data_IF_170451131970
#
_entry.id   IF_170451131970
#
_cell.length_a   1.000
_cell.length_b   1.000
_cell.length_c   1.000
_cell.angle_alpha   90.00
_cell.angle_beta   90.00
_cell.angle_gamma   90.00
#
_symmetry.space_group_name_H-M   'P 1'
#
loop_
_entity.id
_entity.type
_entity.pdbx_description
1 polymer ?
#
# COMPACT_ATOMS: atom_id res chain seq x y z
N UNK A 1 -15.66 14.78 28.03
CA UNK A 1 -15.73 14.35 26.94
C UNK A 1 -15.23 12.62 27.70
N UNK A 2 -15.42 11.73 26.93
CA UNK A 2 -14.77 10.14 27.46
C UNK A 2 -14.61 9.58 26.31
N UNK A 3 -13.01 9.09 25.44
CA UNK A 3 -12.70 8.40 24.42
C UNK A 3 -12.37 7.50 24.90
N UNK A 4 -12.94 6.03 24.31
CA UNK A 4 -12.44 4.58 24.73
C UNK A 4 -11.99 3.94 23.51
N UNK A 5 -10.85 3.66 23.45
CA UNK A 5 -10.48 2.91 22.42
C UNK A 5 -9.11 1.48 22.70
N UNK A 6 -9.80 0.61 21.91
CA UNK A 6 -9.41 -0.97 22.65
C UNK A 6 -9.35 -1.50 23.53
N UNK A 7 -9.91 -0.83 24.40
CA UNK A 7 -10.01 -1.12 26.34
C UNK A 7 -9.26 0.26 26.94
N UNK A 8 -8.38 1.37 26.20
CA UNK A 8 -8.06 2.28 26.95
C UNK A 8 -9.09 3.09 26.94
N UNK A 9 -9.29 3.93 27.87
CA UNK A 9 -9.97 5.38 28.13
C UNK A 9 -9.26 6.37 28.42
N UNK A 10 -9.39 7.85 27.81
CA UNK A 10 -9.18 9.47 28.16
C UNK A 10 -10.01 10.16 28.41
N UNK A 11 -10.29 10.89 29.39
CA UNK A 11 -11.10 11.73 29.89
C UNK A 11 -10.50 13.27 29.31
N UNK A 12 -11.09 13.75 28.61
CA UNK A 12 -10.75 15.23 27.90
C UNK A 12 -11.62 16.05 27.93
N UNK A 13 -11.35 17.42 28.24
CA UNK A 13 -11.82 18.75 27.69
C UNK A 13 -11.61 19.45 26.46
N UNK A 14 -9.97 18.96 26.39
CA UNK A 14 -9.19 19.80 24.87
C UNK A 14 -9.87 19.28 23.89
N UNK A 15 -9.88 19.76 22.34
CA UNK A 15 -9.73 19.63 21.38
C UNK A 15 -9.04 20.44 20.31
N UNK A 16 -8.56 19.69 19.36
CA UNK A 16 -7.96 18.22 18.82
C UNK A 16 -7.36 17.75 20.43
N UNK A 17 -7.63 16.44 20.21
CA UNK A 17 -7.12 15.46 21.15
C UNK A 17 -6.64 14.35 20.41
N UNK A 18 -4.97 14.00 20.77
CA UNK A 18 -4.09 13.26 20.76
C UNK A 18 -4.16 11.80 21.19
N UNK A 19 -4.10 11.06 20.51
CA UNK A 19 -4.24 9.44 21.00
C UNK A 19 -2.89 8.94 20.97
N UNK A 20 -2.10 8.39 21.76
CA UNK A 20 -0.70 7.99 21.43
C UNK A 20 -0.12 6.98 22.13
N UNK A 21 1.24 6.19 22.02
CA UNK A 21 0.94 5.11 21.79
C UNK A 21 0.45 4.21 21.53
N UNK A 22 -0.35 4.11 20.31
CA UNK A 22 -0.62 3.26 19.68
C UNK A 22 0.04 1.96 19.05
N UNK A 23 -0.11 1.36 18.95
CA UNK A 23 0.70 -0.01 18.00
C UNK A 23 0.16 0.23 17.02
N UNK A 24 1.65 -0.34 15.96
CA UNK A 24 1.41 0.01 14.45
C UNK A 24 0.58 -1.17 13.93
N UNK A 25 0.58 -0.88 12.71
CA UNK A 25 -0.48 -1.99 12.25
C UNK A 25 -1.51 -2.78 12.90
N UNK A 26 -2.42 -1.63 14.05
CA UNK A 26 -3.66 -2.32 14.54
C UNK A 26 -4.68 -1.40 14.00
N UNK A 27 -5.92 -2.05 14.12
CA UNK A 27 -7.03 -1.73 14.18
C UNK A 27 -7.67 -1.20 15.56
N UNK A 28 -7.73 0.07 15.32
CA UNK A 28 -8.27 0.53 16.94
C UNK A 28 -10.25 1.14 15.92
N UNK A 29 -11.27 0.62 17.30
CA UNK A 29 -12.40 1.25 17.48
C UNK A 29 -12.49 2.06 18.89
N UNK A 30 -12.68 3.10 18.18
CA UNK A 30 -12.85 4.86 18.67
C UNK A 30 -14.13 4.92 19.02
N UNK A 31 -14.52 5.20 20.13
CA UNK A 31 -15.85 5.74 20.66
C UNK A 31 -15.72 6.95 21.67
N UNK A 32 -16.69 7.78 21.68
CA UNK A 32 -16.70 9.27 21.76
C UNK A 32 -17.86 9.46 22.45
N UNK A 33 -17.84 9.49 23.94
CA UNK A 33 -19.32 10.08 24.82
C UNK A 33 -18.76 11.55 24.96
N UNK A 34 -20.26 12.03 25.72
CA UNK A 34 -20.22 13.43 26.48
C UNK A 34 -20.47 12.75 27.72
N UNK A 35 -19.45 13.51 28.78
CA UNK A 35 -19.96 13.12 30.05
C UNK A 35 -20.24 14.49 30.64
N UNK A 36 -21.64 15.02 31.36
CA UNK A 36 -22.41 15.98 31.50
C UNK A 36 -21.96 15.87 33.62
N UNK A 37 -21.99 14.57 34.13
CA UNK A 37 -21.65 13.96 35.38
C UNK A 37 -21.19 13.32 35.51
N UNK A 38 -20.90 12.59 36.58
CA UNK A 38 -20.20 11.20 37.30
C UNK A 38 -21.77 10.20 36.78
N UNK A 39 -22.65 10.55 36.78
CA UNK A 39 -24.05 9.82 36.16
C UNK A 39 -24.73 10.08 35.35
N UNK A 40 -24.25 10.91 34.29
CA UNK A 40 -25.36 11.52 33.18
C UNK A 40 -23.86 11.64 31.68
N UNK A 41 -23.64 10.82 30.73
CA UNK A 41 -23.25 10.28 30.13
C UNK A 41 -24.46 10.11 28.43
N UNK A 42 -23.97 10.33 27.03
CA UNK A 42 -24.50 10.72 26.09
C UNK A 42 -24.77 9.08 25.87
N UNK A 43 -26.19 8.93 25.89
CA UNK A 43 -26.71 7.65 25.54
C UNK A 43 -26.15 7.00 23.90
N UNK A 44 -25.59 7.65 23.38
CA UNK A 44 -25.42 7.34 22.01
C UNK A 44 -23.92 7.51 22.11
N UNK A 45 -22.77 7.00 22.00
CA UNK A 45 -21.34 7.24 21.97
C UNK A 45 -21.57 7.11 20.37
N UNK A 46 -20.80 8.77 19.96
CA UNK A 46 -19.80 8.41 18.12
C UNK A 46 -18.71 7.32 17.96
N UNK A 47 -18.91 6.72 17.38
CA UNK A 47 -18.13 5.43 17.10
C UNK A 47 -17.57 5.82 15.20
N UNK A 48 -16.40 5.66 15.14
CA UNK A 48 -15.38 5.52 14.41
C UNK A 48 -14.17 4.59 14.44
N UNK A 49 -13.47 4.03 13.30
CA UNK A 49 -12.59 3.04 13.38
C UNK A 49 -11.44 3.78 11.93
N UNK A 50 -10.10 3.11 12.50
CA UNK A 50 -9.25 3.18 12.14
C UNK A 50 -8.13 2.43 12.10
N UNK A 51 -7.50 2.27 11.22
CA UNK A 51 -5.78 1.88 11.36
C UNK A 51 -4.72 2.57 11.50
N UNK A 52 -3.73 1.75 12.11
CA UNK A 52 -2.39 2.83 12.67
C UNK A 52 -1.40 2.47 11.21
N UNK A 53 -0.85 3.08 10.74
CA UNK A 53 0.46 3.11 9.80
C UNK A 53 1.45 1.64 10.33
N UNK A 54 2.12 0.84 9.49
CA UNK A 54 3.18 0.13 10.12
C UNK A 54 4.56 0.69 10.83
N UNK A 55 5.41 0.16 11.15
CA UNK A 55 6.67 1.19 11.68
C UNK A 55 7.29 0.93 10.04
N UNK A 56 7.87 2.27 9.82
CA UNK A 56 8.85 2.14 8.89
C UNK A 56 9.93 0.82 8.94
N UNK A 57 10.04 0.13 7.76
CA UNK A 57 11.38 -0.68 7.50
C UNK A 57 12.68 -0.08 7.52
N UNK A 58 14.07 -0.37 7.73
CA UNK A 58 14.82 0.08 7.94
C UNK A 58 15.95 -0.64 6.40
N UNK A 59 16.35 0.67 5.84
CA UNK A 59 17.50 0.41 4.64
C UNK A 59 18.63 -0.23 4.76
N UNK A 60 19.01 -1.56 4.35
CA UNK A 60 18.49 -1.94 3.15
C UNK A 60 17.19 -2.80 2.85
N UNK A 61 16.11 -2.26 2.38
CA UNK A 61 15.21 -3.01 2.72
C UNK A 61 15.08 -4.19 1.26
N UNK A 62 14.42 -5.43 1.54
CA UNK A 62 13.78 -5.98 -0.01
C UNK A 62 12.26 -6.90 0.17
N UNK A 63 11.75 -6.93 -1.15
CA UNK A 63 10.62 -7.34 -1.25
C UNK A 63 10.76 -8.07 -2.37
N UNK A 64 10.24 -9.58 -2.31
CA UNK A 64 10.52 -10.54 -3.46
C UNK A 64 9.29 -11.23 -3.82
N UNK A 65 7.90 -10.52 -2.85
CA UNK A 65 6.73 -11.21 -2.42
C UNK A 65 6.80 -12.82 -2.79
N UNK A 66 7.31 -13.20 -2.30
CA UNK A 66 7.52 -14.77 -2.08
C UNK A 66 6.25 -15.49 -1.01
N UNK A 67 6.72 -14.38 -0.14
CA UNK A 67 5.59 -14.46 1.10
C UNK A 67 4.17 -13.84 0.92
N UNK A 68 3.96 -13.90 -0.36
CA UNK A 68 2.85 -12.91 -0.51
C UNK A 68 3.22 -11.48 -0.52
N UNK A 69 1.78 -10.41 -0.64
CA UNK A 69 2.03 -9.06 -0.51
C UNK A 69 2.23 -8.58 0.91
N UNK A 70 2.99 -8.03 1.78
CA UNK A 70 3.22 -7.39 2.84
C UNK A 70 1.67 -6.74 3.47
N UNK A 71 1.06 -7.09 4.81
CA UNK A 71 0.30 -6.05 5.49
C UNK A 71 0.86 -4.74 5.42
N UNK A 72 1.73 -4.60 4.94
CA UNK A 72 2.66 -3.35 5.09
C UNK A 72 2.46 -2.71 3.99
N UNK A 73 2.39 -3.61 2.99
CA UNK A 73 1.77 -2.81 1.77
C UNK A 73 0.47 -2.12 1.76
N UNK A 74 0.19 -1.26 0.79
CA UNK A 74 -1.52 -1.23 0.47
C UNK A 74 -1.63 -0.90 -0.94
N UNK A 75 -2.76 -1.26 -1.46
CA UNK A 75 -3.55 -0.87 -1.99
C UNK A 75 -4.39 0.98 -2.26
N UNK A 76 -4.17 1.07 -3.06
CA UNK A 76 -5.25 2.40 -2.98
C UNK A 76 -6.73 2.34 -2.93
N UNK A 77 -7.71 2.91 -2.20
CA UNK A 77 -8.89 2.42 -2.13
C UNK A 77 -10.17 2.98 -2.45
N UNK A 78 -9.40 4.44 -3.39
CA UNK A 78 -10.52 5.57 -3.69
C UNK A 78 -10.17 6.36 -4.94
N UNK A 79 -8.79 6.18 -5.67
CA UNK A 79 -8.61 7.06 -6.81
C UNK A 79 -7.94 6.32 -7.88
N UNK A 80 -8.12 5.01 -7.64
CA UNK A 80 -7.57 4.13 -8.77
C UNK A 80 -8.73 3.28 -9.38
N UNK A 81 -8.64 2.22 -10.16
CA UNK A 81 -9.72 1.65 -10.76
C UNK A 81 -9.52 -0.17 -10.73
N UNK A 82 -8.47 -0.58 -9.98
CA UNK A 82 -8.09 -1.87 -9.71
C UNK A 82 -6.84 -2.31 -8.93
N UNK A 83 -6.85 -3.53 -8.82
CA UNK A 83 -5.96 -3.71 -7.71
C UNK A 83 -4.77 -3.96 -8.09
N UNK A 84 -3.39 -3.97 -7.65
CA UNK A 84 -2.50 -5.14 -7.95
C UNK A 84 -2.77 -6.54 -7.34
N UNK A 85 -1.99 -7.44 -8.33
CA UNK A 85 -2.72 -8.97 -8.21
C UNK A 85 -1.05 -9.71 -7.97
N UNK A 86 -0.86 -10.11 -6.89
CA UNK A 86 -0.10 -11.58 -6.58
C UNK A 86 -0.33 -12.52 -7.57
N UNK A 87 0.82 -12.93 -7.98
CA UNK A 87 1.05 -14.10 -8.78
C UNK A 87 2.01 -14.75 -8.75
N UNK A 88 2.03 -16.24 -9.23
CA UNK A 88 3.43 -17.27 -9.67
C UNK A 88 2.98 -17.97 -10.77
N UNK A 89 4.02 -18.07 -11.75
CA UNK A 89 4.08 -18.90 -12.82
C UNK A 89 3.26 -17.84 -13.69
N UNK A 90 2.63 -18.41 -14.67
CA UNK A 90 2.57 -17.40 -16.08
C UNK A 90 0.93 -16.45 -15.70
N UNK A 91 0.99 -15.10 -15.76
CA UNK A 91 -0.23 -14.35 -16.17
C UNK A 91 -1.47 -15.16 -16.37
N UNK A 92 -2.29 -15.06 -16.05
CA UNK A 92 -3.74 -15.51 -16.67
C UNK A 92 -3.64 -15.37 -18.19
N UNK A 93 -3.20 -14.58 -19.10
CA UNK A 93 -2.84 -14.11 -20.24
C UNK A 93 -1.90 -14.21 -21.33
N UNK A 94 -0.92 -14.97 -20.49
CA UNK A 94 0.14 -15.11 -21.30
C UNK A 94 -0.11 -16.01 -22.20
N UNK A 95 -0.90 -16.82 -22.73
CA UNK A 95 -1.30 -17.82 -24.15
C UNK A 95 -1.71 -16.36 -25.34
N UNK A 96 -1.62 -15.38 -24.80
CA UNK A 96 -1.87 -14.48 -25.89
C UNK A 96 -0.70 -13.47 -25.80
N UNK A 97 0.25 -14.04 -26.03
CA UNK A 97 1.82 -13.34 -26.05
C UNK A 97 1.53 -11.81 -24.97
N UNK A 98 1.07 -11.74 -23.84
CA UNK A 98 1.28 -10.82 -22.74
C UNK A 98 1.80 -11.99 -21.31
N UNK A 99 2.75 -10.65 -20.96
CA UNK A 99 2.94 -10.90 -19.23
C UNK A 99 4.49 -12.13 -19.25
N UNK A 100 4.73 -12.62 -18.22
CA UNK A 100 5.41 -13.43 -17.54
C UNK A 100 4.79 -14.67 -17.96
N UNK A 101 5.96 -15.56 -17.88
CA UNK A 101 5.89 -16.91 -17.41
C UNK A 101 5.91 -17.71 -16.10
N UNK A 102 6.38 -16.82 -15.74
CA UNK A 102 7.43 -16.94 -14.17
C UNK A 102 7.67 -15.40 -13.34
N UNK A 103 8.15 -15.70 -12.17
CA UNK A 103 8.80 -14.63 -11.48
C UNK A 103 10.55 -14.38 -11.89
N UNK A 104 11.40 -13.23 -11.81
CA UNK A 104 12.40 -12.93 -11.94
C UNK A 104 13.30 -14.43 -11.36
N UNK A 105 12.97 -14.98 -10.56
CA UNK A 105 13.90 -16.02 -10.19
C UNK A 105 13.78 -17.28 -10.10
N UNK A 106 12.48 -17.53 -11.12
CA UNK A 106 12.01 -19.04 -11.69
C UNK A 106 11.31 -19.60 -10.49
N UNK A 107 9.88 -19.61 -10.01
CA UNK A 107 9.04 -20.25 -8.91
C UNK A 107 9.10 -19.43 -7.98
N UNK A 108 8.89 -18.52 -7.78
CA UNK A 108 8.54 -17.47 -6.90
C UNK A 108 7.58 -16.48 -7.05
N UNK A 109 7.38 -15.25 -6.76
CA UNK A 109 5.85 -14.63 -6.69
C UNK A 109 6.38 -13.43 -7.42
N UNK A 110 5.41 -12.40 -7.68
CA UNK A 110 5.63 -11.28 -8.29
C UNK A 110 4.32 -10.53 -7.93
N UNK A 111 4.13 -9.22 -8.34
CA UNK A 111 2.72 -8.27 -8.46
C UNK A 111 2.90 -8.07 -9.50
N UNK A 112 1.12 -7.95 -10.31
CA UNK A 112 0.76 -7.93 -11.58
C UNK A 112 -0.23 -7.16 -11.90
N UNK A 113 -0.36 -5.97 -13.32
CA UNK A 113 -1.98 -5.95 -13.49
C UNK A 113 -2.51 -6.59 -14.42
N UNK A 114 -3.72 -6.63 -14.77
CA UNK A 114 -4.21 -7.17 -16.04
C UNK A 114 -4.67 -6.12 -16.74
N UNK A 115 -4.40 -5.73 -17.79
CA UNK A 115 -4.91 -4.46 -18.68
C UNK A 115 -6.03 -5.34 -19.62
N UNK A 116 -6.13 -6.35 -20.10
CA UNK A 116 -7.57 -7.14 -20.59
C UNK A 116 -8.80 -6.78 -20.11
N UNK A 117 -9.87 -6.71 -20.93
CA UNK A 117 -11.65 -6.65 -20.30
C UNK A 117 -11.26 -7.38 -18.95
N UNK A 118 -12.07 -6.86 -18.35
CA UNK A 118 -13.17 -5.29 -17.86
C UNK A 118 -12.25 -3.81 -17.85
N UNK A 119 -11.02 -4.29 -18.15
CA UNK A 119 -10.42 -2.95 -17.94
C UNK A 119 -10.60 -2.31 -19.18
N UNK A 120 -9.67 -0.68 -19.44
CA UNK A 120 -10.36 0.18 -20.36
C UNK A 120 -8.62 0.94 -20.48
N UNK A 121 -8.58 1.74 -21.92
CA UNK A 121 -7.72 3.14 -21.12
C UNK A 121 -7.78 3.51 -20.78
N UNK A 122 -6.43 3.58 -19.65
CA UNK A 122 -6.89 5.55 -18.57
C UNK A 122 -7.02 4.52 -17.09
N UNK A 123 -7.35 3.43 -17.44
CA UNK A 123 -7.47 2.74 -16.13
C UNK A 123 -6.33 2.73 -15.09
N UNK A 124 -6.42 3.01 -14.05
CA UNK A 124 -5.14 3.27 -12.91
C UNK A 124 -5.29 2.18 -11.78
N UNK A 125 -3.73 1.67 -11.26
CA UNK A 125 -3.79 0.73 -10.28
C UNK A 125 -2.74 1.04 -9.87
N UNK A 126 -2.88 1.65 -8.36
CA UNK A 126 -1.67 2.15 -7.38
C UNK A 126 -1.14 1.22 -6.43
N UNK A 127 -0.31 0.56 -5.66
CA UNK A 127 0.12 0.15 -4.92
C UNK A 127 1.49 0.83 -3.95
N UNK A 128 0.92 1.36 -2.71
CA UNK A 128 2.11 1.57 -1.67
C UNK A 128 2.87 0.61 -1.08
N UNK A 129 4.28 1.28 -0.86
CA UNK A 129 5.21 0.20 -0.18
C UNK A 129 4.69 0.41 1.51
N UNK A 130 4.97 -0.38 2.78
CA UNK A 130 5.35 0.48 3.79
C UNK A 130 6.44 1.61 3.64
N UNK A 131 6.36 2.34 4.60
CA UNK A 131 7.62 3.58 4.71
C UNK A 131 9.14 2.71 4.68
N UNK A 132 10.30 3.54 4.50
CA UNK A 132 11.13 2.74 4.01
C UNK A 132 12.50 4.03 4.76
N UNK A 133 12.73 3.97 6.14
CA UNK A 133 14.04 4.69 6.80
C UNK A 133 15.13 4.69 6.15
N UNK A 134 15.37 5.56 5.03
CA UNK A 134 16.96 5.60 4.78
C UNK A 134 17.87 6.79 5.62
N UNK A 135 17.41 6.66 6.45
CA UNK A 135 18.60 7.82 6.86
C UNK A 135 20.35 7.22 7.28
N UNK A 136 19.89 6.20 7.23
CA UNK A 136 21.27 5.70 7.03
C UNK A 136 22.46 5.08 6.00
N UNK A 137 21.66 5.12 4.73
CA UNK A 137 22.31 5.65 3.37
C UNK A 137 22.82 6.90 3.53
N UNK A 138 23.93 7.32 2.13
CA UNK A 138 24.36 8.71 2.16
C UNK A 138 24.29 8.63 0.76
N UNK A 139 23.70 7.80 -0.44
CA UNK A 139 23.55 7.47 -1.71
C UNK A 139 22.10 6.40 -1.98
N UNK A 140 20.88 6.92 -1.41
CA UNK A 140 19.70 6.20 -1.78
C UNK A 140 19.44 5.69 -2.86
N UNK A 141 19.62 4.32 -3.09
CA UNK A 141 18.95 4.27 -5.02
C UNK A 141 17.88 2.59 -4.17
N UNK A 142 17.16 2.69 -5.61
CA UNK A 142 16.30 1.85 -5.59
C UNK A 142 16.38 1.14 -7.04
N UNK A 143 16.46 0.12 -6.80
CA UNK A 143 16.21 -0.97 -8.07
C UNK A 143 15.29 -1.87 -7.84
N UNK A 144 14.80 -2.38 -9.10
CA UNK A 144 13.37 -3.64 -8.97
C UNK A 144 13.53 -4.11 -10.34
N UNK A 145 12.64 -4.82 -10.63
CA UNK A 145 12.42 -5.80 -11.73
C UNK A 145 11.33 -5.40 -12.36
N UNK A 146 11.07 -5.27 -13.44
CA UNK A 146 10.06 -5.50 -13.89
C UNK A 146 9.65 -5.95 -15.51
N UNK A 147 8.75 -6.56 -15.76
CA UNK A 147 8.05 -6.70 -17.03
C UNK A 147 7.05 -6.54 -17.48
N UNK A 148 7.06 -5.67 -18.86
CA UNK A 148 6.18 -5.11 -19.40
C UNK A 148 5.90 -5.68 -21.13
N UNK A 149 5.43 -6.66 -20.95
CA UNK A 149 5.40 -7.66 -22.52
C UNK A 149 3.85 -7.42 -23.13
N UNK A 150 3.30 -7.42 -24.01
CA UNK A 150 2.28 -6.90 -24.31
C UNK A 150 1.68 -6.01 -25.41
N UNK A 151 1.09 -5.85 -26.42
CA UNK A 151 0.32 -5.06 -27.17
C UNK A 151 -0.63 -3.72 -26.53
N UNK A 152 -1.36 -3.91 -25.98
CA UNK A 152 -1.73 -3.33 -24.77
C UNK A 152 -1.18 -2.71 -23.35
N UNK A 153 0.14 -2.72 -23.40
CA UNK A 153 0.96 -2.44 -22.46
C UNK A 153 0.72 -0.96 -22.04
N UNK A 154 0.53 -0.66 -20.84
CA UNK A 154 0.19 0.72 -20.57
C UNK A 154 1.37 1.39 -19.90
N UNK A 155 1.46 2.46 -19.09
CA UNK A 155 3.12 3.25 -18.25
C UNK A 155 2.85 2.65 -16.92
N UNK A 156 3.79 2.28 -16.60
CA UNK A 156 4.77 1.62 -15.00
C UNK A 156 5.31 3.07 -14.74
N UNK A 157 4.59 3.78 -13.55
CA UNK A 157 5.01 4.74 -12.92
C UNK A 157 5.92 4.82 -11.34
N UNK A 158 6.81 4.62 -10.99
CA UNK A 158 7.21 5.25 -9.69
C UNK A 158 7.71 6.16 -8.85
N UNK A 159 6.55 6.65 -7.86
CA UNK A 159 6.45 7.74 -7.23
C UNK A 159 7.40 7.59 -5.65
N UNK A 160 7.99 8.49 -4.99
CA UNK A 160 8.85 8.47 -3.90
C UNK A 160 7.47 9.20 -3.02
N UNK A 161 7.12 9.40 -1.97
CA UNK A 161 6.41 9.87 -1.10
C UNK A 161 7.51 10.72 0.05
N UNK A 162 7.54 11.74 0.42
CA UNK A 162 8.68 12.21 1.28
C UNK A 162 8.00 12.31 2.68
N UNK A 163 6.41 12.30 2.88
CA UNK A 163 5.78 12.39 3.74
C UNK A 163 4.87 13.96 3.81
N UNK A 164 5.27 14.61 2.80
CA UNK A 164 4.07 15.93 2.10
C UNK A 164 3.53 15.51 0.73
N UNK A 165 4.61 15.40 -0.06
CA UNK A 165 4.51 15.50 -1.70
C UNK A 165 4.73 14.08 -2.54
N UNK A 166 4.58 13.55 -3.24
CA UNK A 166 4.62 12.41 -4.05
C UNK A 166 5.40 13.23 -5.35
N UNK A 167 7.05 12.59 -5.45
CA UNK A 167 7.64 13.22 -6.86
C UNK A 167 7.96 11.74 -7.45
N UNK A 168 7.49 11.84 -8.83
CA UNK A 168 7.87 10.95 -9.67
C UNK A 168 8.91 10.53 -10.15
N UNK A 169 9.73 9.42 -10.27
CA UNK A 169 11.29 8.92 -10.75
C UNK A 169 11.41 7.68 -11.75
N UNK A 170 10.29 7.24 -11.36
CA UNK A 170 10.66 6.46 -13.07
C UNK A 170 9.19 6.70 -13.99
N UNK A 171 9.00 6.68 -14.87
CA UNK A 171 8.34 6.29 -15.95
C UNK A 171 8.23 5.89 -17.25
N UNK A 172 8.33 4.45 -17.45
CA UNK A 172 8.37 3.61 -18.67
C UNK A 172 6.66 3.49 -19.38
N UNK A 173 6.28 3.43 -20.86
CA UNK A 173 5.16 3.22 -21.69
C UNK A 173 5.87 2.06 -22.31
N UNK A 174 4.77 1.58 -22.46
CA UNK A 174 4.91 0.17 -23.83
C UNK A 174 5.36 -0.87 -23.54
N UNK A 175 4.95 -1.62 -24.70
CA UNK A 175 5.69 -2.74 -24.61
C UNK A 175 7.39 -3.02 -24.22
N UNK A 176 7.90 -3.23 -23.68
CA UNK A 176 9.19 -3.66 -23.60
C UNK A 176 10.19 -5.10 -23.45
N UNK A 177 9.50 -5.66 -24.29
CA UNK A 177 9.79 -7.16 -24.80
C UNK A 177 9.41 -8.19 -23.87
N UNK A 178 9.09 -9.93 -24.13
CA UNK A 178 9.48 -10.89 -22.91
C UNK A 178 10.49 -11.06 -22.43
N UNK A 179 11.00 -10.21 -21.18
CA UNK A 179 11.69 -9.98 -20.34
C UNK A 179 11.60 -9.64 -18.68
N UNK A 180 11.96 -9.82 -18.48
CA UNK A 180 12.64 -9.51 -16.75
C UNK A 180 13.57 -8.34 -16.94
N UNK A 181 13.16 -7.11 -16.65
CA UNK A 181 14.58 -6.24 -16.79
C UNK A 181 14.73 -5.44 -15.48
N UNK A 182 15.82 -5.14 -15.05
CA UNK A 182 16.31 -4.70 -13.76
C UNK A 182 16.33 -3.13 -14.62
N UNK A 183 16.08 -1.91 -13.36
CA UNK A 183 16.47 -0.58 -13.41
C UNK A 183 17.25 -0.29 -12.40
#
# INVERSE_FOLDING_TARGET
>A
WEINYNGNSILTSSFPTTLNNLIPNTTYNVTVSAICSSTNQSPTPYSTTFVTFCNSEVAPYFEDFDNGISNCWSQELSTDDFDWTLNSGPTPSNGFGTGPTDDISSGGNYIYTEASNPRDPGDIAVIYSSFIDISNLTSPELNFYYHMFGQNMGTLEIEIFDGNLFTNIFTLTGDQGDQWIQN
#
